data_IF_578625735417
#
_entry.id   IF_578625735417
#
_cell.length_a   1.000
_cell.length_b   1.000
_cell.length_c   1.000
_cell.angle_alpha   90.00
_cell.angle_beta   90.00
_cell.angle_gamma   90.00
#
_symmetry.space_group_name_H-M   'P 1'
#
loop_
_entity.id
_entity.type
_entity.pdbx_description
1 polymer ?
#
# COMPACT_ATOMS: atom_id res chain seq x y z
N UNK A 1 -11.49 -23.80 -9.32
CA UNK A 1 -11.91 -22.83 -10.08
C UNK A 1 -12.58 -23.01 -11.14
N UNK A 2 -14.19 -22.30 -10.92
CA UNK A 2 -15.01 -22.92 -11.51
C UNK A 2 -15.86 -21.85 -12.77
N UNK A 3 -15.16 -20.91 -13.31
CA UNK A 3 -14.90 -19.85 -14.22
C UNK A 3 -14.73 -19.72 -15.44
N UNK A 4 -14.25 -20.93 -16.05
CA UNK A 4 -13.55 -21.14 -17.18
C UNK A 4 -14.28 -22.32 -18.05
N UNK A 5 -14.73 -22.09 -19.13
CA UNK A 5 -15.52 -23.21 -20.28
C UNK A 5 -15.06 -24.06 -20.01
N UNK A 6 -14.89 -25.60 -20.57
CA UNK A 6 -14.15 -26.73 -20.30
C UNK A 6 -13.62 -26.91 -21.98
N UNK A 7 -14.73 -26.48 -22.94
CA UNK A 7 -14.96 -26.25 -24.41
C UNK A 7 -14.46 -24.77 -24.24
N UNK A 8 -13.85 -24.04 -25.35
CA UNK A 8 -13.56 -22.92 -26.17
C UNK A 8 -13.43 -22.75 -27.39
N UNK A 9 -14.51 -22.13 -27.95
CA UNK A 9 -14.69 -21.67 -29.66
C UNK A 9 -13.54 -21.09 -30.03
N UNK A 10 -13.47 -21.25 -31.36
CA UNK A 10 -12.50 -20.73 -32.30
C UNK A 10 -13.03 -19.71 -32.90
N UNK A 11 -12.82 -18.88 -32.77
CA UNK A 11 -13.38 -17.53 -33.65
C UNK A 11 -11.93 -17.26 -35.25
N UNK A 12 -13.11 -17.39 -36.18
CA UNK A 12 -12.66 -16.72 -37.26
C UNK A 12 -11.97 -15.26 -37.55
N UNK A 13 -11.58 -15.31 -38.93
CA UNK A 13 -10.83 -13.81 -39.30
C UNK A 13 -12.56 -12.62 -39.40
N UNK A 14 -13.04 -13.28 -39.26
CA UNK A 14 -14.71 -12.41 -39.25
C UNK A 14 -15.25 -12.03 -37.57
N UNK A 15 -14.32 -12.42 -36.62
CA UNK A 15 -15.18 -12.28 -35.34
C UNK A 15 -16.35 -13.31 -35.04
N UNK A 16 -16.72 -14.32 -36.19
CA UNK A 16 -17.68 -15.31 -35.73
C UNK A 16 -17.04 -16.39 -35.19
N UNK A 17 -17.96 -17.42 -34.54
CA UNK A 17 -17.37 -18.75 -34.15
C UNK A 17 -17.21 -19.39 -35.55
N UNK A 18 -16.23 -20.61 -35.40
CA UNK A 18 -15.79 -20.61 -36.57
C UNK A 18 -16.60 -22.33 -36.52
N UNK A 19 -17.01 -22.63 -35.54
CA UNK A 19 -17.62 -24.10 -35.43
C UNK A 19 -16.48 -25.03 -34.38
N UNK A 20 -15.32 -25.10 -34.42
CA UNK A 20 -14.39 -25.55 -34.03
C UNK A 20 -14.43 -24.79 -32.52
N UNK A 21 -14.33 -26.44 -31.48
CA UNK A 21 -14.14 -26.29 -30.31
C UNK A 21 -12.72 -26.73 -30.11
N UNK A 22 -11.87 -26.27 -28.93
CA UNK A 22 -10.73 -26.79 -27.93
C UNK A 22 -10.87 -26.69 -27.13
N UNK A 23 -10.44 -27.97 -26.07
CA UNK A 23 -10.40 -28.12 -24.78
C UNK A 23 -9.79 -27.32 -24.32
N UNK A 24 -9.94 -26.13 -22.90
CA UNK A 24 -9.17 -25.22 -22.26
C UNK A 24 -7.75 -26.15 -21.57
N UNK A 25 -6.26 -26.21 -22.07
CA UNK A 25 -5.37 -26.70 -21.17
C UNK A 25 -5.45 -26.51 -19.99
N UNK A 26 -4.58 -27.54 -19.30
CA UNK A 26 -4.49 -27.51 -18.12
C UNK A 26 -3.79 -26.59 -17.08
N UNK A 27 -2.83 -25.96 -17.61
CA UNK A 27 -2.45 -24.64 -17.95
C UNK A 27 -2.51 -23.29 -16.91
N UNK A 28 -4.06 -23.59 -17.59
CA UNK A 28 -4.75 -22.44 -17.16
C UNK A 28 -6.35 -22.78 -15.47
N UNK A 29 -5.89 -23.97 -15.49
CA UNK A 29 -6.32 -24.19 -14.21
C UNK A 29 -5.52 -24.00 -13.07
N UNK A 30 -3.88 -24.02 -13.15
CA UNK A 30 -3.04 -23.74 -12.44
C UNK A 30 -3.15 -23.05 -11.43
N UNK A 31 -3.07 -22.81 -10.02
CA UNK A 31 -2.66 -22.12 -8.90
C UNK A 31 -1.93 -20.77 -9.12
N UNK A 32 -2.71 -19.69 -8.70
CA UNK A 32 -2.26 -18.34 -9.18
C UNK A 32 -1.66 -17.83 -8.21
N UNK A 33 -0.42 -17.30 -7.89
CA UNK A 33 0.12 -16.82 -7.16
C UNK A 33 1.15 -15.09 -7.54
N UNK A 34 0.35 -14.70 -7.15
CA UNK A 34 1.27 -13.07 -7.78
C UNK A 34 1.96 -13.26 -6.92
N UNK A 35 2.23 -13.19 -5.37
CA UNK A 35 3.90 -13.56 -4.97
C UNK A 35 4.81 -13.92 -5.42
N UNK A 36 4.57 -15.17 -6.15
CA UNK A 36 5.93 -15.69 -6.53
C UNK A 36 5.90 -15.21 -8.74
N UNK A 37 4.59 -14.62 -8.86
CA UNK A 37 5.21 -13.55 -10.19
C UNK A 37 5.98 -12.59 -9.99
N UNK A 38 5.43 -11.67 -8.76
CA UNK A 38 6.19 -10.90 -8.65
C UNK A 38 7.70 -10.47 -8.33
N UNK A 39 8.10 -11.83 -7.20
CA UNK A 39 9.56 -12.49 -6.79
C UNK A 39 10.23 -12.83 -8.06
N UNK A 40 9.57 -13.22 -9.31
CA UNK A 40 10.12 -13.52 -10.74
C UNK A 40 10.53 -12.70 -11.68
N UNK A 41 9.58 -12.11 -11.41
CA UNK A 41 9.33 -10.64 -12.51
C UNK A 41 10.31 -9.62 -11.70
N UNK A 42 10.59 -9.63 -10.68
CA UNK A 42 11.80 -8.12 -10.21
C UNK A 42 13.19 -8.72 -10.62
N UNK A 43 13.26 -10.42 -10.12
CA UNK A 43 14.42 -10.47 -10.21
C UNK A 43 14.91 -10.91 -11.72
N UNK A 44 14.32 -11.38 -12.82
CA UNK A 44 14.92 -11.17 -14.05
C UNK A 44 14.20 -9.78 -14.90
N UNK A 45 13.70 -9.04 -14.05
CA UNK A 45 13.41 -7.68 -14.71
C UNK A 45 15.43 -7.25 -14.39
N UNK A 46 15.81 -7.23 -13.50
CA UNK A 46 16.98 -6.99 -13.28
C UNK A 46 18.51 -7.73 -14.42
N UNK A 47 17.74 -8.40 -14.67
CA UNK A 47 19.03 -9.31 -16.29
C UNK A 47 19.28 -8.35 -17.12
N UNK A 48 18.24 -7.40 -17.89
CA UNK A 48 18.49 -6.83 -19.02
C UNK A 48 18.89 -5.00 -18.53
N UNK A 49 19.72 -5.38 -17.63
CA UNK A 49 20.40 -3.50 -17.33
C UNK A 49 21.72 -3.54 -17.34
N UNK A 50 21.77 -2.44 -18.17
CA UNK A 50 23.60 -2.22 -18.48
C UNK A 50 24.15 -1.53 -17.04
N UNK A 51 25.50 -1.94 -16.51
CA UNK A 51 26.14 -1.58 -15.52
C UNK A 51 26.08 0.01 -16.30
N UNK A 52 26.47 0.89 -14.92
CA UNK A 52 26.97 2.20 -15.09
C UNK A 52 28.33 2.18 -13.77
N UNK A 53 29.29 2.71 -13.96
CA UNK A 53 30.56 3.21 -12.97
C UNK A 53 30.77 4.53 -13.61
N UNK A 54 31.26 5.41 -12.64
CA UNK A 54 31.78 6.46 -12.67
C UNK A 54 33.45 5.96 -12.83
N UNK A 55 34.17 7.28 -13.87
CA UNK A 55 36.11 7.12 -13.82
C UNK A 55 36.05 6.83 -12.60
N UNK A 56 37.55 5.90 -12.80
CA UNK A 56 38.36 5.40 -11.55
C UNK A 56 39.14 6.39 -11.09
N UNK A 57 39.52 7.58 -11.97
CA UNK A 57 40.49 8.47 -11.49
C UNK A 57 39.91 9.99 -11.46
N UNK A 58 38.23 9.65 -11.18
CA UNK A 58 37.67 10.97 -10.88
C UNK A 58 37.92 11.68 -10.31
N UNK A 59 38.00 12.68 -9.85
CA UNK A 59 38.61 13.86 -8.88
C UNK A 59 39.84 12.74 -7.84
N UNK A 60 40.81 11.98 -8.83
CA UNK A 60 42.16 11.68 -8.50
C UNK A 60 42.91 12.10 -9.40
N UNK A 61 42.86 13.07 -10.41
CA UNK A 61 44.07 13.66 -11.60
C UNK A 61 44.55 14.75 -11.04
N UNK A 62 44.30 15.00 -9.73
CA UNK A 62 45.09 16.13 -9.64
C UNK A 62 45.78 16.01 -8.43
N UNK A 63 47.33 16.24 -8.11
CA UNK A 63 48.39 16.67 -7.28
C UNK A 63 48.38 17.29 -6.26
N UNK A 64 48.10 16.97 -5.01
CA UNK A 64 47.35 17.72 -4.06
C UNK A 64 47.95 16.62 -2.42
N UNK A 65 48.40 17.88 -1.68
CA UNK A 65 48.78 17.59 -0.57
C UNK A 65 48.04 17.94 0.91
N UNK A 66 48.09 17.58 1.69
CA UNK A 66 47.48 18.59 2.98
C UNK A 66 48.62 19.79 3.66
N UNK A 67 48.15 20.75 3.77
CA UNK A 67 48.91 21.25 4.35
C UNK A 67 49.53 21.05 6.26
N UNK A 68 48.66 20.31 6.91
CA UNK A 68 48.94 20.13 8.28
C UNK A 68 48.23 21.38 9.12
N UNK A 69 48.66 21.45 9.87
CA UNK A 69 48.17 21.94 11.12
C UNK A 69 49.07 23.69 10.92
N UNK A 70 48.68 24.75 11.60
CA UNK A 70 49.36 26.02 11.56
C UNK A 70 49.14 27.05 10.60
N UNK A 71 48.15 26.78 9.62
CA UNK A 71 48.04 27.74 8.42
C UNK A 71 46.16 28.07 8.85
N UNK A 72 45.52 28.49 9.89
CA UNK A 72 44.30 28.34 9.96
C UNK A 72 43.20 28.19 9.36
N UNK A 73 43.44 26.77 8.53
CA UNK A 73 42.59 26.33 7.36
C UNK A 73 42.68 25.00 7.75
N UNK A 74 41.70 24.22 7.19
CA UNK A 74 41.18 22.98 7.54
C UNK A 74 42.23 21.74 6.82
N UNK A 75 42.59 20.88 7.49
CA UNK A 75 43.63 19.67 7.22
C UNK A 75 42.91 18.95 5.96
N UNK A 76 42.34 19.66 5.07
CA UNK A 76 42.30 18.66 3.64
C UNK A 76 43.36 19.20 2.72
N UNK A 77 43.50 18.04 1.92
CA UNK A 77 44.56 18.38 0.75
C UNK A 77 43.89 19.44 0.11
N UNK A 78 45.29 19.87 -0.50
CA UNK A 78 44.95 21.44 -1.42
C UNK A 78 45.88 21.22 -3.04
N UNK A 79 45.12 21.32 -4.02
CA UNK A 79 46.09 21.65 -5.09
C UNK A 79 47.26 22.50 -4.74
N UNK A 80 48.45 22.09 -5.28
CA UNK A 80 49.68 22.63 -4.78
C UNK A 80 50.26 23.87 -6.17
N UNK A 81 51.14 24.52 -6.45
CA UNK A 81 50.90 25.73 -7.44
C UNK A 81 50.50 26.64 -7.05
N UNK A 82 50.67 28.27 -7.65
CA UNK A 82 50.45 29.29 -7.45
C UNK A 82 49.33 29.61 -9.14
N UNK A 83 49.01 30.83 -8.78
CA UNK A 83 49.33 31.86 -10.54
C UNK A 83 47.78 31.39 -10.70
N UNK A 84 46.55 31.05 -10.71
CA UNK A 84 45.56 30.32 -10.89
C UNK A 84 43.95 30.38 -9.47
N UNK A 85 43.11 30.21 -9.52
CA UNK A 85 42.13 30.00 -9.51
C UNK A 85 41.97 28.70 -8.40
N UNK A 86 43.04 27.69 -9.19
CA UNK A 86 42.57 26.61 -8.28
C UNK A 86 43.51 26.27 -7.49
N UNK A 87 44.35 26.56 -7.59
CA UNK A 87 45.71 26.40 -6.31
C UNK A 87 45.38 26.94 -5.17
N UNK A 88 45.90 26.05 -4.12
CA UNK A 88 44.93 26.18 -2.70
C UNK A 88 43.49 25.71 -2.47
N UNK A 89 42.87 25.65 -3.35
CA UNK A 89 41.71 24.62 -3.41
C UNK A 89 41.72 23.37 -2.66
N UNK A 90 40.35 22.72 -2.07
CA UNK A 90 40.77 21.55 -1.68
C UNK A 90 40.19 20.82 -2.61
N UNK A 91 40.96 19.32 -2.56
CA UNK A 91 40.71 18.17 -3.32
C UNK A 91 40.35 17.01 -2.78
N UNK A 92 40.49 15.87 -3.39
CA UNK A 92 40.08 14.68 -2.92
C UNK A 92 39.34 13.75 -2.36
N UNK A 93 38.73 14.86 -0.99
CA UNK A 93 37.28 14.53 -0.53
C UNK A 93 36.25 14.51 -1.57
N UNK A 94 34.88 13.91 -0.88
CA UNK A 94 33.51 14.18 -1.31
C UNK A 94 33.19 15.06 -0.84
N UNK A 95 33.39 15.91 -0.08
CA UNK A 95 32.95 17.12 0.70
C UNK A 95 33.24 18.44 -0.26
N UNK A 96 34.63 18.17 -1.35
CA UNK A 96 35.48 19.17 -1.98
C UNK A 96 35.07 19.63 -3.04
N UNK A 97 34.48 20.56 -3.73
CA UNK A 97 33.91 20.62 -5.07
C UNK A 97 35.04 19.73 -5.76
N UNK A 98 34.38 19.06 -6.97
CA UNK A 98 35.21 18.73 -7.82
C UNK A 98 36.42 17.27 -7.61
N UNK A 99 36.42 17.14 -6.39
CA UNK A 99 36.64 15.66 -5.19
C UNK A 99 36.16 14.29 -5.94
N UNK A 100 36.32 13.55 -5.36
CA UNK A 100 35.80 12.17 -6.01
C UNK A 100 34.81 11.78 -4.89
N UNK A 101 33.73 11.22 -5.55
CA UNK A 101 32.31 10.59 -4.73
C UNK A 101 32.52 9.41 -3.70
N UNK A 102 32.23 9.87 -2.66
CA UNK A 102 32.12 8.53 -1.52
C UNK A 102 31.42 7.36 -2.17
N UNK A 103 32.36 6.07 -1.95
CA UNK A 103 31.69 4.68 -2.78
C UNK A 103 31.69 4.76 -4.13
N UNK A 104 32.72 5.56 -4.96
CA UNK A 104 32.05 5.00 -6.44
C UNK A 104 31.42 4.08 -6.96
N UNK A 105 30.82 4.04 -7.65
CA UNK A 105 29.75 2.82 -8.68
C UNK A 105 30.78 2.15 -8.98
N UNK A 106 31.06 0.76 -9.09
CA UNK A 106 31.87 0.01 -9.79
C UNK A 106 31.32 -1.01 -10.65
N UNK A 107 31.49 -1.43 -11.57
CA UNK A 107 31.30 -2.05 -13.07
C UNK A 107 31.16 -3.93 -11.76
N UNK A 108 31.53 -4.03 -11.38
CA UNK A 108 31.36 -5.51 -11.14
C UNK A 108 30.35 -5.42 -10.00
N UNK A 109 29.36 -4.50 -9.43
CA UNK A 109 28.28 -4.63 -8.73
C UNK A 109 27.56 -5.87 -8.94
N UNK A 110 26.42 -6.58 -8.53
CA UNK A 110 25.69 -7.89 -8.62
C UNK A 110 25.01 -7.44 -9.14
N UNK A 111 24.98 -7.36 -10.53
CA UNK A 111 23.36 -6.60 -11.56
C UNK A 111 22.75 -7.85 -11.55
N UNK A 112 22.97 -8.78 -12.09
CA UNK A 112 21.94 -9.96 -12.54
C UNK A 112 21.63 -10.62 -10.90
N UNK A 113 20.21 -11.61 -11.63
CA UNK A 113 20.01 -12.42 -10.52
C UNK A 113 19.38 -13.87 -11.61
N UNK A 114 19.70 -14.66 -10.88
CA UNK A 114 19.71 -16.12 -10.85
C UNK A 114 17.78 -16.48 -10.41
N UNK A 115 17.39 -17.31 -10.87
CA UNK A 115 15.98 -17.93 -10.57
C UNK A 115 15.92 -19.36 -10.70
N UNK A 116 15.44 -20.00 -10.20
CA UNK A 116 15.36 -21.38 -10.52
C UNK A 116 14.04 -21.66 -11.35
N UNK A 117 14.56 -22.48 -11.96
CA UNK A 117 13.96 -23.10 -13.56
C UNK A 117 12.75 -23.29 -13.19
N UNK A 118 12.01 -24.32 -12.04
CA UNK A 118 10.67 -24.70 -11.37
C UNK A 118 9.99 -22.98 -10.98
N UNK A 119 10.53 -22.27 -10.29
CA UNK A 119 10.22 -20.88 -10.03
C UNK A 119 9.34 -19.85 -11.77
N UNK A 120 10.54 -19.84 -12.10
CA UNK A 120 10.31 -19.49 -13.46
C UNK A 120 8.60 -19.85 -14.28
N UNK A 121 8.46 -21.23 -15.03
CA UNK A 121 7.72 -21.91 -14.80
C UNK A 121 6.50 -22.02 -14.38
N UNK A 122 6.81 -22.04 -13.06
CA UNK A 122 5.67 -21.79 -12.10
C UNK A 122 4.75 -20.04 -11.91
N UNK A 123 5.75 -19.31 -12.19
CA UNK A 123 5.06 -17.95 -12.52
C UNK A 123 4.90 -17.92 -14.01
N UNK A 124 5.05 -18.42 -15.25
CA UNK A 124 4.30 -18.60 -16.20
C UNK A 124 3.32 -19.34 -16.41
N UNK A 125 2.95 -20.64 -15.59
CA UNK A 125 1.75 -21.23 -15.28
C UNK A 125 0.67 -20.16 -14.35
N UNK A 126 0.88 -19.66 -13.22
CA UNK A 126 0.09 -18.65 -12.88
C UNK A 126 -0.11 -17.12 -13.60
N UNK A 127 0.76 -17.08 -14.45
CA UNK A 127 0.13 -15.89 -15.33
C UNK A 127 -0.57 -15.83 -16.51
N UNK A 128 -0.54 -17.23 -17.04
CA UNK A 128 -1.64 -17.66 -18.01
C UNK A 128 -2.60 -18.20 -17.14
N UNK A 129 -3.12 -18.88 -16.14
CA UNK A 129 -4.55 -19.14 -15.32
C UNK A 129 -4.66 -17.51 -14.89
N UNK A 130 -4.44 -16.71 -14.59
CA UNK A 130 -4.89 -15.64 -14.53
C UNK A 130 -5.36 -14.65 -15.58
N UNK A 131 -4.93 -14.99 -17.03
CA UNK A 131 -5.10 -14.30 -17.91
C UNK A 131 -6.84 -15.09 -18.40
N UNK A 132 -6.89 -15.84 -18.04
CA UNK A 132 -8.43 -16.50 -18.44
C UNK A 132 -9.57 -16.62 -17.23
N UNK A 133 -9.39 -15.25 -16.44
CA UNK A 133 -10.25 -15.00 -15.66
C UNK A 133 -10.28 -13.71 -16.11
N UNK A 134 -11.76 -12.94 -16.01
CA UNK A 134 -11.62 -12.11 -16.88
C UNK A 134 -12.11 -10.46 -15.37
N UNK A 135 -12.18 -10.88 -14.11
CA UNK A 135 -12.72 -10.15 -13.27
C UNK A 135 -10.51 -9.80 -13.30
N UNK A 136 -9.74 -10.29 -13.35
CA UNK A 136 -8.14 -10.51 -13.07
C UNK A 136 -7.81 -9.61 -14.91
N UNK A 137 -7.95 -9.59 -15.32
CA UNK A 137 -8.09 -8.98 -16.57
C UNK A 137 -8.36 -7.34 -16.92
N UNK A 138 -10.19 -7.35 -16.18
CA UNK A 138 -10.32 -6.27 -16.46
C UNK A 138 -9.65 -5.24 -15.11
N UNK A 139 -9.58 -5.85 -13.98
CA UNK A 139 -8.83 -5.43 -12.70
C UNK A 139 -7.23 -4.45 -13.32
N UNK A 140 -6.87 -5.61 -14.24
CA UNK A 140 -5.52 -4.88 -15.02
C UNK A 140 -5.69 -3.73 -15.40
N UNK A 141 -7.00 -2.99 -16.38
CA UNK A 141 -7.42 -2.45 -16.98
C UNK A 141 -7.35 -2.50 -18.02
N UNK A 142 -7.24 -3.31 -18.56
CA UNK A 142 -7.91 -3.67 -19.99
C UNK A 142 -9.19 -3.74 -20.60
N UNK A 143 -9.62 -3.44 -21.72
CA UNK A 143 -10.98 -3.10 -22.60
C UNK A 143 -11.62 -4.50 -22.78
N UNK A 144 -12.19 -5.03 -21.79
CA UNK A 144 -12.17 -6.58 -23.07
C UNK A 144 -13.97 -6.63 -22.65
N UNK A 145 -15.04 -5.22 -22.27
CA UNK A 145 -16.29 -5.52 -21.70
C UNK A 145 -17.22 -6.23 -22.86
N UNK A 146 -16.59 -5.85 -24.56
CA UNK A 146 -17.26 -6.61 -25.32
C UNK A 146 -16.56 -7.82 -26.35
N UNK A 147 -15.85 -8.09 -25.63
CA UNK A 147 -14.99 -9.36 -26.51
C UNK A 147 -15.94 -10.55 -25.33
N UNK A 148 -15.99 -11.83 -26.63
CA UNK A 148 -16.94 -12.34 -26.88
C UNK A 148 -16.65 -13.99 -26.20
N UNK A 149 -15.36 -14.49 -25.55
CA UNK A 149 -14.97 -14.96 -24.76
C UNK A 149 -13.83 -15.05 -24.56
N UNK A 150 -12.91 -15.50 -23.43
CA UNK A 150 -11.74 -15.17 -22.49
C UNK A 150 -11.55 -16.47 -21.89
N UNK A 151 -10.39 -17.11 -21.89
CA UNK A 151 -9.14 -16.89 -23.46
C UNK A 151 -9.92 -16.70 -24.72
N UNK A 152 -9.00 -15.86 -25.29
CA UNK A 152 -9.74 -15.75 -26.97
C UNK A 152 -8.85 -16.52 -27.91
N UNK A 153 -9.40 -17.15 -28.65
CA UNK A 153 -8.82 -18.44 -29.62
C UNK A 153 -9.32 -18.16 -30.66
N UNK A 154 -7.84 -17.64 -31.81
CA UNK A 154 -8.64 -17.02 -33.25
C UNK A 154 -7.78 -18.42 -34.21
N UNK A 155 -8.27 -18.49 -35.52
CA UNK A 155 -7.82 -19.44 -36.47
C UNK A 155 -6.58 -19.40 -36.81
N UNK A 156 -6.02 -20.19 -37.37
CA UNK A 156 -4.42 -20.04 -37.46
C UNK A 156 -4.21 -19.39 -38.62
N UNK A 157 -5.03 -18.94 -39.67
CA UNK A 157 -5.12 -17.90 -40.93
C UNK A 157 -4.39 -16.91 -40.42
N UNK A 158 -4.37 -16.65 -39.17
CA UNK A 158 -3.68 -14.99 -38.71
C UNK A 158 -2.27 -15.24 -38.39
N UNK A 159 -1.89 -16.43 -38.59
CA UNK A 159 -0.25 -16.63 -38.30
C UNK A 159 0.31 -16.44 -40.30
N UNK A 160 -0.57 -16.45 -40.95
CA UNK A 160 0.24 -16.04 -42.77
C UNK A 160 -0.25 -14.20 -42.77
N UNK A 161 -0.81 -13.62 -42.07
CA UNK A 161 -1.23 -12.33 -42.48
C UNK A 161 0.07 -11.42 -42.89
N UNK A 162 0.49 -10.63 -43.86
CA UNK A 162 1.67 -9.90 -44.36
C UNK A 162 1.07 -8.32 -44.40
N UNK A 163 -0.20 -7.97 -44.05
CA UNK A 163 -0.38 -6.56 -44.13
C UNK A 163 -0.86 -5.92 -42.77
N UNK A 164 -0.49 -5.01 -42.10
CA UNK A 164 -1.33 -4.73 -40.95
C UNK A 164 -2.80 -4.15 -40.98
N UNK A 165 -3.27 -3.69 -42.32
CA UNK A 165 -4.75 -3.47 -42.66
C UNK A 165 -4.99 -4.58 -42.09
N UNK A 166 -4.95 -5.73 -42.30
CA UNK A 166 -5.68 -7.06 -42.18
C UNK A 166 -5.47 -7.39 -40.79
N UNK A 167 -4.41 -6.55 -40.05
CA UNK A 167 -4.17 -7.06 -38.67
C UNK A 167 -5.11 -5.71 -37.92
N UNK A 168 -5.30 -5.13 -38.08
CA UNK A 168 -6.28 -4.16 -37.34
C UNK A 168 -7.64 -4.76 -37.35
N UNK A 169 -7.83 -5.40 -38.92
CA UNK A 169 -9.23 -5.41 -39.49
C UNK A 169 -9.82 -6.63 -38.11
N UNK A 170 -9.30 -7.47 -38.44
CA UNK A 170 -9.18 -8.77 -37.17
C UNK A 170 -9.56 -8.00 -35.81
N UNK A 171 -8.83 -7.05 -35.43
CA UNK A 171 -8.73 -6.52 -34.16
C UNK A 171 -9.87 -6.07 -33.57
N UNK A 172 -10.35 -5.13 -34.85
CA UNK A 172 -12.28 -4.40 -34.75
C UNK A 172 -12.90 -5.49 -34.63
N UNK A 173 -12.96 -6.69 -35.38
CA UNK A 173 -13.86 -7.62 -35.73
C UNK A 173 -13.39 -8.19 -33.84
N UNK A 174 -13.06 -8.74 -33.61
CA UNK A 174 -13.02 -9.31 -32.28
C UNK A 174 -12.92 -8.23 -30.90
N UNK A 175 -13.56 -7.39 -31.59
CA UNK A 175 -13.99 -6.00 -30.54
C UNK A 175 -12.27 -5.65 -29.61
N UNK A 176 -11.41 -6.33 -29.73
CA UNK A 176 -10.29 -5.62 -29.07
C UNK A 176 -9.97 -4.39 -29.71
N UNK A 177 -10.15 -3.35 -30.54
CA UNK A 177 -9.44 -2.73 -30.71
C UNK A 177 -9.70 -1.31 -29.72
N UNK A 178 -10.59 -1.06 -29.29
CA UNK A 178 -10.96 -0.72 -28.13
C UNK A 178 -9.78 -0.32 -26.61
N UNK A 179 -9.21 -1.53 -26.49
CA UNK A 179 -8.05 -1.62 -25.56
C UNK A 179 -6.73 -1.10 -26.45
N UNK A 180 -6.86 -0.81 -27.74
CA UNK A 180 -5.49 0.40 -28.54
C UNK A 180 -6.25 1.49 -28.64
N UNK A 181 -7.24 1.83 -28.88
CA UNK A 181 -7.83 3.03 -28.68
C UNK A 181 -7.04 3.45 -27.33
N UNK A 182 -7.35 2.76 -26.28
CA UNK A 182 -7.00 3.43 -24.71
C UNK A 182 -5.68 3.61 -24.93
N UNK A 183 -4.60 2.26 -25.56
CA UNK A 183 -3.39 2.37 -25.76
C UNK A 183 -2.74 4.11 -26.68
N UNK A 184 -3.42 4.44 -27.80
CA UNK A 184 -3.33 5.80 -28.34
C UNK A 184 -3.71 6.83 -27.48
N UNK A 185 -4.67 6.85 -26.31
CA UNK A 185 -4.70 7.92 -25.59
C UNK A 185 -3.69 8.22 -24.69
N UNK A 186 -3.76 7.04 -23.90
CA UNK A 186 -1.93 7.05 -23.06
C UNK A 186 -0.61 7.13 -23.39
N UNK A 187 -0.41 7.93 -24.39
CA UNK A 187 0.66 8.25 -25.66
C UNK A 187 1.19 9.61 -24.56
N UNK A 188 2.10 9.76 -24.20
CA UNK A 188 2.42 10.84 -23.39
C UNK A 188 3.68 10.73 -23.23
N UNK A 189 4.14 12.25 -23.20
CA UNK A 189 5.99 12.15 -22.93
C UNK A 189 6.04 11.92 -21.58
N UNK A 190 7.62 11.36 -20.81
CA UNK A 190 8.08 10.95 -19.88
C UNK A 190 8.24 11.91 -19.03
N UNK A 191 8.14 11.83 -17.78
CA UNK A 191 8.12 12.87 -16.73
C UNK A 191 9.60 12.50 -16.38
N UNK A 192 10.51 13.73 -15.90
CA UNK A 192 11.93 13.65 -15.47
C UNK A 192 13.10 13.61 -16.61
N UNK A 193 14.31 13.19 -16.35
CA UNK A 193 15.58 13.15 -16.70
C UNK A 193 15.40 12.12 -18.03
N UNK A 194 14.24 11.34 -18.01
CA UNK A 194 14.25 9.80 -19.26
C UNK A 194 13.94 10.64 -20.33
N UNK A 195 13.77 11.79 -20.70
CA UNK A 195 13.79 12.26 -22.40
C UNK A 195 15.19 12.30 -22.82
N UNK A 196 15.89 12.95 -21.81
CA UNK A 196 17.28 12.52 -21.82
C UNK A 196 18.24 11.90 -22.40
N UNK A 197 17.84 10.70 -21.67
CA UNK A 197 17.97 9.27 -22.61
C UNK A 197 17.58 8.33 -22.65
N UNK A 198 17.14 8.56 -24.37
CA UNK A 198 16.12 7.89 -25.34
C UNK A 198 15.20 7.35 -24.45
N UNK A 199 14.42 7.60 -23.34
CA UNK A 199 13.29 7.68 -23.25
C UNK A 199 11.95 8.48 -23.32
N UNK A 200 11.84 9.10 -24.25
CA UNK A 200 11.41 10.31 -24.48
C UNK A 200 9.86 10.15 -24.10
N UNK A 201 9.16 8.65 -24.90
CA UNK A 201 7.48 8.71 -24.84
C UNK A 201 7.37 7.35 -24.10
N UNK A 202 5.96 7.50 -23.44
CA UNK A 202 5.33 6.19 -22.62
C UNK A 202 4.28 6.19 -23.46
N UNK A 203 3.39 4.67 -22.72
CA UNK A 203 2.59 4.21 -23.20
C UNK A 203 1.80 3.18 -22.97
N UNK A 204 0.79 2.49 -22.49
CA UNK A 204 0.02 1.72 -22.20
C UNK A 204 0.51 0.43 -23.00
N UNK A 205 0.29 -0.69 -21.98
CA UNK A 205 0.60 -1.95 -22.72
C UNK A 205 -0.81 -2.86 -22.94
N UNK A 206 -0.75 -2.88 -24.21
CA UNK A 206 -2.02 -3.15 -25.46
C UNK A 206 -2.02 -4.98 -25.07
N UNK A 207 -2.85 -5.43 -26.03
CA UNK A 207 -3.11 -7.07 -25.99
C UNK A 207 -1.72 -7.60 -26.17
N UNK A 208 -1.86 -8.84 -25.69
CA UNK A 208 -0.77 -9.98 -25.76
C UNK A 208 -0.89 -11.03 -27.12
N UNK A 209 -0.48 -11.00 -28.42
CA UNK A 209 -0.98 -12.11 -29.19
C UNK A 209 0.01 -13.36 -29.41
N UNK A 210 -0.48 -14.42 -28.99
CA UNK A 210 0.48 -15.93 -28.83
C UNK A 210 0.25 -16.49 -30.12
N UNK A 211 1.44 -16.66 -30.02
CA UNK A 211 1.38 -17.62 -31.81
C UNK A 211 2.47 -18.90 -31.99
N UNK A 212 2.03 -19.59 -32.87
CA UNK A 212 2.79 -20.97 -32.29
C UNK A 212 3.99 -21.19 -34.26
N UNK A 213 4.17 -20.70 -35.06
CA UNK A 213 5.01 -20.39 -35.98
C UNK A 213 4.33 -18.76 -36.62
N UNK A 214 5.57 -18.01 -37.08
CA UNK A 214 6.04 -16.72 -37.63
C UNK A 214 6.04 -16.98 -39.32
N UNK A 215 4.68 -16.99 -40.16
CA UNK A 215 4.58 -16.89 -41.56
C UNK A 215 4.24 -15.71 -41.40
N UNK A 216 4.36 -14.68 -41.20
CA UNK A 216 4.12 -12.79 -41.05
C UNK A 216 2.83 -12.52 -40.25
N UNK A 217 3.13 -13.22 -39.38
CA UNK A 217 2.18 -12.26 -37.91
C UNK A 217 2.85 -11.09 -37.31
N UNK A 218 4.53 -11.83 -36.98
CA UNK A 218 5.41 -10.77 -36.38
C UNK A 218 5.27 -9.32 -37.63
N UNK A 219 5.26 -9.20 -38.66
CA UNK A 219 5.65 -8.40 -39.90
C UNK A 219 3.87 -7.34 -39.85
N UNK A 220 3.06 -8.02 -39.31
CA UNK A 220 1.79 -7.78 -39.82
C UNK A 220 1.55 -6.77 -38.41
N UNK A 221 1.99 -7.27 -36.80
CA UNK A 221 1.36 -6.87 -35.98
C UNK A 221 2.39 -5.88 -35.22
N UNK A 222 3.69 -5.91 -35.52
CA UNK A 222 4.45 -5.08 -34.97
C UNK A 222 4.33 -3.84 -34.58
N UNK A 223 3.71 -3.10 -36.04
CA UNK A 223 3.59 -1.89 -36.10
C UNK A 223 2.31 -1.44 -35.43
N UNK A 224 1.59 -1.93 -34.71
CA UNK A 224 0.24 -1.12 -33.75
C UNK A 224 0.71 -1.27 -32.34
N UNK A 225 0.34 -0.17 -32.23
CA UNK A 225 1.03 0.32 -30.62
C UNK A 225 0.57 -0.49 -29.69
N UNK A 226 1.43 -0.76 -28.81
CA UNK A 226 1.16 -1.91 -27.42
C UNK A 226 0.49 -2.96 -27.45
N UNK A 227 0.88 -3.44 -28.76
CA UNK A 227 0.53 -4.89 -29.06
C UNK A 227 2.13 -5.68 -28.58
N UNK A 228 1.97 -6.71 -28.15
CA UNK A 228 3.56 -7.49 -28.30
C UNK A 228 3.16 -8.75 -28.60
N UNK A 229 4.02 -9.38 -29.12
CA UNK A 229 3.92 -10.66 -29.98
C UNK A 229 5.06 -11.90 -29.14
N UNK A 230 4.41 -13.07 -28.78
CA UNK A 230 5.17 -14.07 -28.39
C UNK A 230 4.73 -15.54 -28.82
N UNK A 231 5.87 -16.02 -29.14
CA UNK A 231 5.85 -17.53 -29.36
C UNK A 231 5.77 -18.35 -28.28
N UNK A 232 4.22 -19.50 -28.09
CA UNK A 232 3.94 -20.18 -27.87
C UNK A 232 5.25 -21.19 -26.88
N UNK A 233 6.57 -21.03 -27.29
CA UNK A 233 7.59 -21.95 -26.77
C UNK A 233 8.31 -21.09 -26.08
N UNK A 234 8.21 -19.87 -26.36
CA UNK A 234 9.49 -19.01 -25.63
C UNK A 234 8.51 -17.62 -24.96
N UNK A 235 7.71 -18.61 -23.70
CA UNK A 235 6.79 -17.30 -23.37
C UNK A 235 8.03 -16.84 -22.18
N UNK A 236 7.24 -15.68 -21.45
CA UNK A 236 8.25 -14.53 -21.11
C UNK A 236 7.11 -13.60 -20.22
N UNK A 237 7.71 -14.13 -18.59
CA UNK A 237 6.94 -13.62 -17.49
C UNK A 237 7.02 -12.10 -17.83
N UNK A 238 8.09 -11.06 -18.20
CA UNK A 238 8.30 -10.29 -18.46
C UNK A 238 7.11 -9.18 -19.68
N UNK A 239 6.44 -10.06 -19.90
CA UNK A 239 5.75 -10.17 -21.03
C UNK A 239 4.30 -9.71 -20.75
N UNK A 240 4.06 -11.10 -19.72
CA UNK A 240 2.50 -12.27 -19.55
C UNK A 240 2.31 -11.02 -18.71
N UNK A 241 3.28 -10.89 -17.75
CA UNK A 241 2.95 -10.16 -16.24
C UNK A 241 3.73 -8.80 -16.37
N UNK A 242 3.62 -8.18 -16.89
CA UNK A 242 3.85 -6.52 -17.03
C UNK A 242 3.85 -5.49 -15.58
N UNK A 243 5.24 -5.33 -15.01
CA UNK A 243 5.07 -4.43 -13.78
C UNK A 243 5.08 -5.50 -12.46
N UNK A 244 5.20 -6.83 -12.92
CA UNK A 244 4.86 -7.96 -11.94
C UNK A 244 3.39 -7.94 -11.49
N UNK A 245 2.50 -7.27 -12.12
CA UNK A 245 0.74 -7.80 -11.64
C UNK A 245 0.15 -8.42 -12.96
N UNK A 246 -0.73 -10.01 -12.77
CA UNK A 246 -1.07 -10.95 -13.61
C UNK A 246 -2.31 -10.10 -14.31
N UNK A 247 -2.63 -11.03 -14.88
CA UNK A 247 -4.35 -10.52 -15.88
C UNK A 247 -4.13 -9.80 -16.68
N UNK A 248 -2.97 -9.99 -17.89
CA UNK A 248 -2.77 -9.35 -19.11
C UNK A 248 -3.36 -9.88 -19.58
N UNK A 249 -4.54 -9.01 -21.02
CA UNK A 249 -5.11 -9.72 -21.86
C UNK A 249 -4.26 -10.30 -22.90
N UNK A 250 -4.73 -11.61 -23.03
CA UNK A 250 -3.44 -12.47 -24.17
C UNK A 250 -4.94 -13.01 -25.72
N UNK A 251 -4.09 -13.10 -26.54
CA UNK A 251 -5.24 -13.75 -27.79
C UNK A 251 -4.45 -15.19 -28.13
N UNK A 252 -4.98 -15.84 -28.37
CA UNK A 252 -4.39 -16.74 -28.76
C UNK A 252 -4.94 -17.59 -30.41
N UNK A 253 -3.35 -17.93 -31.14
CA UNK A 253 -3.92 -19.08 -32.40
C UNK A 253 -4.08 -19.94 -31.90
N UNK A 254 -5.09 -21.34 -32.64
CA UNK A 254 -5.28 -22.36 -32.30
C UNK A 254 -4.70 -23.17 -31.95
N UNK A 255 -3.69 -23.15 -32.95
CA UNK A 255 -2.16 -24.12 -32.84
C UNK A 255 -0.94 -23.61 -31.78
N UNK A 256 -1.49 -22.42 -31.40
CA UNK A 256 -0.72 -21.82 -30.24
C UNK A 256 -1.74 -22.57 -28.55
N UNK A 257 -2.82 -22.21 -28.79
CA UNK A 257 -3.44 -22.58 -27.59
C UNK A 257 -3.41 -24.08 -27.80
N UNK A 258 -3.36 -25.22 -28.37
CA UNK A 258 -3.90 -26.75 -28.37
C UNK A 258 -1.83 -27.06 -27.81
N UNK A 259 -0.93 -25.83 -28.35
CA UNK A 259 -0.04 -26.46 -28.17
C UNK A 259 0.57 -26.51 -26.70
N UNK A 260 -0.12 -26.05 -25.91
CA UNK A 260 -0.17 -25.29 -24.67
C UNK A 260 0.02 -27.26 -23.79
N UNK A 261 -0.52 -27.49 -23.58
CA UNK A 261 -0.93 -29.49 -23.49
C UNK A 261 0.24 -30.25 -23.34
N UNK A 262 1.22 -30.57 -24.76
CA UNK A 262 2.21 -31.08 -25.06
C UNK A 262 3.21 -30.33 -23.73
N UNK A 263 3.04 -28.99 -23.86
CA UNK A 263 4.46 -27.69 -23.48
C UNK A 263 4.09 -27.85 -21.85
N UNK A 264 3.08 -28.02 -21.25
CA UNK A 264 2.80 -28.07 -19.26
C UNK A 264 2.49 -29.37 -19.01
N UNK A 265 1.87 -30.31 -19.88
CA UNK A 265 1.02 -31.00 -19.30
C UNK A 265 -0.05 -31.21 -18.83
N UNK A 266 -0.76 -32.25 -18.12
CA UNK A 266 -1.79 -32.09 -17.22
C UNK A 266 -1.38 -32.11 -15.71
N UNK A 267 -2.08 -32.41 -14.81
CA UNK A 267 -1.63 -33.07 -13.57
C UNK A 267 -1.58 -35.06 -13.60
N UNK A 268 -2.46 -35.32 -14.59
CA UNK A 268 -1.95 -36.59 -14.65
C UNK A 268 -0.90 -36.98 -16.04
N UNK A 269 -0.75 -36.38 -17.03
CA UNK A 269 0.27 -36.46 -17.56
C UNK A 269 1.23 -35.42 -17.86
N UNK A 270 2.76 -36.06 -17.74
CA UNK A 270 3.60 -34.70 -17.14
C UNK A 270 3.78 -33.90 -18.73
N UNK A 271 4.07 -33.41 -18.77
CA UNK A 271 5.02 -32.69 -19.77
C UNK A 271 5.88 -33.22 -21.27
N UNK A 272 5.14 -33.35 -22.04
CA UNK A 272 6.42 -34.10 -23.26
C UNK A 272 7.33 -32.62 -23.81
N UNK A 273 7.43 -31.69 -23.99
CA UNK A 273 7.94 -30.93 -24.18
C UNK A 273 9.23 -30.36 -23.48
N UNK A 274 9.11 -30.83 -21.95
CA UNK A 274 10.00 -30.34 -20.71
C UNK A 274 10.72 -31.78 -20.35
N UNK A 275 11.28 -31.72 -20.23
CA UNK A 275 11.87 -32.93 -19.22
C UNK A 275 11.70 -32.31 -17.96
N UNK A 276 11.31 -33.76 -16.83
CA UNK A 276 10.88 -33.56 -15.81
C UNK A 276 10.19 -32.43 -14.92
N UNK A 277 9.54 -32.24 -15.97
CA UNK A 277 8.22 -31.28 -15.40
C UNK A 277 6.71 -31.59 -15.54
N UNK A 278 5.82 -31.13 -13.96
CA UNK A 278 4.52 -31.57 -14.31
C UNK A 278 4.20 -30.14 -13.71
N UNK A 279 2.84 -29.80 -13.75
CA UNK A 279 1.84 -28.46 -13.04
C UNK A 279 2.19 -28.75 -12.05
N UNK A 280 2.04 -27.35 -11.30
CA UNK A 280 2.18 -27.12 -9.69
C UNK A 280 1.02 -27.82 -8.65
N UNK A 281 0.85 -28.39 -8.05
CA UNK A 281 -0.56 -28.98 -7.33
C UNK A 281 -1.03 -27.85 -6.25
N UNK A 282 -2.71 -27.54 -6.30
CA UNK A 282 -3.22 -26.63 -5.14
C UNK A 282 -3.07 -27.22 -4.43
N UNK A 283 -2.64 -26.11 -3.11
CA UNK A 283 -2.74 -26.19 -1.38
C UNK A 283 -4.31 -26.23 -1.05
N UNK A 284 -5.43 -25.96 -2.14
CA UNK A 284 -6.26 -25.87 -1.45
C UNK A 284 -7.61 -26.37 -2.86
N UNK A 285 -8.35 -27.38 -2.72
CA UNK A 285 -9.08 -27.69 -3.95
C UNK A 285 -10.44 -26.61 -4.73
N UNK A 286 -11.12 -26.63 -3.55
CA UNK A 286 -12.08 -25.44 -3.17
C UNK A 286 -11.70 -24.13 -2.77
N UNK A 287 -11.68 -22.79 -3.66
CA UNK A 287 -11.32 -21.51 -3.49
C UNK A 287 -12.88 -20.68 -2.70
N UNK A 288 -13.45 -20.83 -2.77
CA UNK A 288 -14.74 -20.74 -2.57
C UNK A 288 -14.97 -20.73 -0.88
N UNK A 289 -14.40 -20.30 -0.13
CA UNK A 289 -14.99 -19.73 1.11
C UNK A 289 -15.98 -19.43 1.81
N UNK A 290 -16.98 -18.70 1.01
CA UNK A 290 -18.52 -18.68 1.53
C UNK A 290 -19.12 -19.57 1.18
N UNK A 291 -18.88 -19.99 0.16
CA UNK A 291 -19.85 -21.77 0.26
C UNK A 291 -19.35 -22.76 1.15
N UNK A 292 -17.80 -22.61 1.42
CA UNK A 292 -17.33 -23.70 2.34
C UNK A 292 -18.09 -23.20 3.58
N UNK A 293 -17.39 -21.75 3.97
CA UNK A 293 -18.63 -21.39 5.41
C UNK A 293 -20.03 -21.47 6.10
N UNK A 294 -20.85 -21.46 4.39
CA UNK A 294 -22.01 -21.65 4.70
C UNK A 294 -23.15 -23.35 4.16
N UNK A 295 -21.74 -23.83 4.26
CA UNK A 295 -22.00 -25.37 4.29
C UNK A 295 -23.07 -26.08 5.47
N UNK A 296 -23.74 -26.88 5.10
CA UNK A 296 -24.86 -27.02 6.61
C UNK A 296 -24.01 -27.64 7.57
N UNK A 297 -22.98 -28.66 6.99
CA UNK A 297 -21.62 -29.60 7.75
C UNK A 297 -21.07 -28.54 8.98
N UNK A 298 -20.64 -27.71 7.99
CA UNK A 298 -19.98 -26.45 9.04
C UNK A 298 -20.90 -26.04 9.88
N UNK A 299 -22.23 -25.49 9.27
CA UNK A 299 -22.96 -24.74 10.34
C UNK A 299 -23.38 -25.62 11.09
N UNK A 300 -23.83 -26.62 11.46
CA UNK A 300 -24.37 -27.61 12.15
C UNK A 300 -23.43 -27.91 13.47
N UNK A 301 -21.94 -27.58 13.28
CA UNK A 301 -21.10 -27.80 14.27
C UNK A 301 -20.84 -26.40 14.79
N UNK A 302 -21.07 -25.24 14.52
CA UNK A 302 -21.04 -24.01 14.32
C UNK A 302 -22.18 -23.56 16.27
N UNK A 303 -21.31 -22.82 16.97
CA UNK A 303 -22.14 -22.26 18.41
C UNK A 303 -22.75 -20.83 17.54
N UNK A 304 -23.64 -20.57 18.20
CA UNK A 304 -24.53 -19.63 17.69
C UNK A 304 -23.21 -18.26 17.90
N UNK A 305 -23.56 -17.13 16.76
CA UNK A 305 -22.44 -15.82 16.96
C UNK A 305 -23.23 -15.39 18.03
N UNK A 306 -21.83 -14.69 18.81
CA UNK A 306 -22.49 -13.57 19.69
C UNK A 306 -21.72 -12.09 18.85
N UNK A 307 -22.76 -11.46 18.71
CA UNK A 307 -22.66 -10.02 18.22
C UNK A 307 -22.73 -8.73 18.91
N UNK A 308 -22.81 -9.14 20.28
CA UNK A 308 -23.50 -7.84 21.28
C UNK A 308 -21.90 -7.36 21.90
N UNK A 309 -21.86 -6.28 21.36
CA UNK A 309 -20.51 -5.36 21.27
C UNK A 309 -21.10 -4.68 22.95
N UNK A 310 -19.91 -5.26 23.78
CA UNK A 310 -20.06 -4.25 25.03
C UNK A 310 -18.83 -3.27 25.19
N UNK A 311 -19.79 -1.74 25.05
CA UNK A 311 -18.78 -1.10 25.16
C UNK A 311 -18.21 -0.68 26.82
N UNK A 312 -17.01 -0.06 26.78
CA UNK A 312 -16.60 0.50 28.22
C UNK A 312 -18.27 1.53 28.61
N UNK A 313 -18.72 1.10 29.97
CA UNK A 313 -19.58 1.85 30.62
C UNK A 313 -18.90 2.77 31.31
N UNK A 314 -19.04 4.25 31.30
CA UNK A 314 -18.71 5.36 31.74
C UNK A 314 -18.99 4.96 33.27
N UNK A 315 -18.06 5.14 34.15
CA UNK A 315 -18.71 4.74 35.67
C UNK A 315 -18.83 6.38 35.63
N UNK A 316 -20.44 6.60 36.32
CA UNK A 316 -20.69 7.63 36.78
C UNK A 316 -20.79 7.91 38.48
N UNK A 317 -20.60 8.71 38.90
CA UNK A 317 -20.58 8.80 40.58
C UNK A 317 -21.35 8.76 40.92
N UNK A 318 -22.24 7.45 41.74
CA UNK A 318 -23.31 7.51 42.38
C UNK A 318 -23.70 8.31 43.24
N UNK A 319 -23.16 9.08 43.94
CA UNK A 319 -22.99 10.17 45.05
C UNK A 319 -23.39 11.41 44.48
N UNK A 320 -22.87 12.02 42.51
CA UNK A 320 -23.15 12.61 42.29
C UNK A 320 -24.25 12.39 41.54
N UNK A 321 -24.56 11.51 41.23
CA UNK A 321 -25.94 10.96 40.03
C UNK A 321 -27.16 9.82 40.60
N UNK A 322 -27.95 10.67 41.58
CA UNK A 322 -28.61 9.49 41.62
C UNK A 322 -29.39 8.53 41.16
N UNK A 323 -29.63 8.34 39.68
CA UNK A 323 -29.99 7.38 39.00
C UNK A 323 -29.35 6.52 39.32
N UNK A 324 -28.07 6.53 38.96
CA UNK A 324 -26.68 5.17 39.25
C UNK A 324 -26.97 4.86 40.77
N UNK A 325 -27.01 5.85 41.56
CA UNK A 325 -27.03 5.26 42.92
C UNK A 325 -28.18 4.37 42.93
N UNK A 326 -29.70 4.84 42.52
CA UNK A 326 -30.79 3.96 42.68
C UNK A 326 -30.47 2.75 42.03
N UNK A 327 -29.67 2.38 40.94
CA UNK A 327 -29.58 1.59 39.76
C UNK A 327 -28.42 0.70 40.67
N UNK A 328 -27.87 0.74 41.73
CA UNK A 328 -27.16 0.44 42.39
C UNK A 328 -27.27 -0.18 44.12
N UNK A 329 -28.37 0.64 44.49
CA UNK A 329 -29.17 0.38 45.71
C UNK A 329 -30.47 1.47 45.56
N UNK A 330 -31.83 0.88 45.33
CA UNK A 330 -32.98 1.23 45.37
C UNK A 330 -33.56 1.68 46.55
N UNK A 331 -32.97 1.46 48.03
CA UNK A 331 -33.51 1.79 49.02
C UNK A 331 -32.75 3.05 49.00
N UNK A 332 -31.67 4.00 48.52
CA UNK A 332 -31.26 5.00 48.53
C UNK A 332 -32.03 6.03 48.32
N UNK A 333 -33.69 5.73 47.83
CA UNK A 333 -34.30 6.88 47.28
C UNK A 333 -35.33 7.30 48.33
N UNK A 334 -35.70 5.86 49.24
CA UNK A 334 -37.04 5.74 50.13
C UNK A 334 -35.75 6.73 51.63
N UNK A 335 -34.57 5.92 51.63
CA UNK A 335 -34.01 6.93 52.86
C UNK A 335 -33.62 7.94 52.85
N UNK A 336 -33.74 8.43 51.34
CA UNK A 336 -33.31 10.06 51.10
C UNK A 336 -34.43 11.13 51.07
N UNK A 337 -36.31 10.46 50.85
CA UNK A 337 -36.96 10.88 51.01
C UNK A 337 -37.60 11.06 52.48
N UNK A 338 -37.16 10.33 53.08
CA UNK A 338 -37.35 10.38 54.90
C UNK A 338 -36.87 11.27 55.22
N UNK A 339 -35.30 11.07 54.83
CA UNK A 339 -34.46 12.54 55.46
C UNK A 339 -34.90 13.97 55.40
N UNK A 340 -35.29 13.86 53.55
CA UNK A 340 -35.42 15.14 53.19
C UNK A 340 -36.99 15.99 54.12
N UNK A 341 -37.90 14.76 54.11
CA UNK A 341 -39.01 15.26 54.87
C UNK A 341 -38.56 15.26 56.52
N UNK A 342 -37.81 14.85 57.07
CA UNK A 342 -37.65 15.01 58.50
C UNK A 342 -37.16 16.37 58.66
N UNK A 343 -35.79 16.43 57.68
CA UNK A 343 -35.17 17.69 57.73
C UNK A 343 -36.56 19.49 57.94
N UNK A 344 -36.97 18.77 56.72
CA UNK A 344 -38.03 19.81 56.66
C UNK A 344 -39.30 20.14 57.64
N UNK A 345 -39.57 19.15 58.19
CA UNK A 345 -40.21 19.24 59.50
C UNK A 345 -39.31 19.96 60.83
N UNK A 346 -38.45 19.43 60.98
CA UNK A 346 -37.38 19.87 61.74
C UNK A 346 -37.00 21.71 61.51
N UNK A 347 -37.08 21.83 60.17
CA UNK A 347 -36.80 22.99 59.68
C UNK A 347 -37.95 24.03 60.19
N UNK A 348 -39.09 24.07 59.92
CA UNK A 348 -40.17 24.68 60.33
C UNK A 348 -40.52 24.47 61.93
N UNK A 349 -40.04 23.44 62.46
CA UNK A 349 -40.24 23.27 64.22
C UNK A 349 -39.30 24.02 64.73
N UNK A 350 -37.87 24.51 63.67
CA UNK A 350 -37.03 25.44 64.64
C UNK A 350 -37.76 27.20 64.03
N UNK A 351 -38.31 27.24 62.65
CA UNK A 351 -38.80 28.42 62.22
C UNK A 351 -39.69 28.78 63.49
N UNK A 352 -40.78 27.87 63.97
CA UNK A 352 -41.67 27.96 65.25
C UNK A 352 -41.39 28.49 66.77
N UNK A 353 -40.10 27.84 66.73
CA UNK A 353 -39.27 28.22 67.93
C UNK A 353 -39.31 30.27 67.97
N UNK A 354 -40.06 30.89 68.39
CA UNK A 354 -38.97 31.90 68.61
C UNK A 354 -38.28 31.82 69.56
N UNK A 355 -37.40 33.00 69.41
CA UNK A 355 -36.38 32.84 70.05
C UNK A 355 -36.21 33.35 71.38
N UNK A 356 -36.07 32.99 72.49
CA UNK A 356 -36.01 33.49 73.73
C UNK A 356 -35.39 34.81 74.38
N UNK A 357 -35.70 35.50 74.29
CA UNK A 357 -35.27 36.96 74.89
C UNK A 357 -33.84 36.73 75.42
N UNK A 358 -33.97 36.15 76.86
CA UNK A 358 -32.52 36.15 77.22
C UNK A 358 -31.47 35.74 76.63
N UNK A 359 -31.26 34.99 75.73
CA UNK A 359 -30.67 34.07 74.95
C UNK A 359 -29.72 35.38 74.29
N UNK A 360 -30.93 36.06 73.82
CA UNK A 360 -30.23 37.28 72.62
C UNK A 360 -29.89 38.43 72.92
N UNK A 361 -30.06 38.60 74.61
CA UNK A 361 -30.09 39.72 75.46
C UNK A 361 -28.15 39.29 75.65
N UNK A 362 -28.31 37.71 76.22
CA UNK A 362 -26.80 37.40 76.16
C UNK A 362 -26.11 37.26 75.32
N UNK A 363 -26.69 37.45 74.12
CA UNK A 363 -25.28 37.08 72.59
C UNK A 363 -25.05 38.64 72.19
N UNK A 364 -25.96 39.70 72.71
CA UNK A 364 -26.12 40.99 72.25
C UNK A 364 -24.94 41.68 73.09
N UNK A 365 -24.99 41.20 74.31
CA UNK A 365 -23.70 41.81 75.16
C UNK A 365 -22.65 41.11 74.97
N UNK A 366 -22.37 39.87 74.96
CA UNK A 366 -21.20 38.77 74.19
C UNK A 366 -20.56 39.19 72.72
N UNK A 367 -21.25 40.17 71.80
CA UNK A 367 -20.80 41.21 71.04
C UNK A 367 -20.22 42.21 71.28
N UNK A 368 -21.48 43.18 72.03
CA UNK A 368 -20.94 44.24 72.75
C UNK A 368 -19.17 44.09 73.69
N UNK A 369 -18.84 42.76 74.40
CA UNK A 369 -18.09 42.89 75.09
C UNK A 369 -16.88 42.39 74.31
N UNK A 370 -17.05 41.99 72.95
CA UNK A 370 -16.29 41.41 71.76
C UNK A 370 -15.77 42.70 71.18
N UNK A 371 -16.51 43.44 71.22
CA UNK A 371 -16.58 44.99 70.49
C UNK A 371 -15.58 46.06 71.22
N UNK A 372 -15.60 45.64 72.43
CA UNK A 372 -15.07 46.67 73.58
C UNK A 372 -13.95 46.12 74.06
N UNK A 373 -13.24 44.64 73.74
CA UNK A 373 -12.01 44.40 73.63
C UNK A 373 -11.12 44.25 72.41
N UNK A 374 -12.05 44.22 71.75
CA UNK A 374 -11.51 45.14 70.15
C UNK A 374 -10.97 46.61 69.94
N UNK A 375 -12.19 47.58 70.54
CA UNK A 375 -11.49 49.02 70.45
C UNK A 375 -10.16 49.37 71.29
N UNK A 376 -10.20 48.57 72.86
CA UNK A 376 -9.19 48.62 73.71
C UNK A 376 -8.36 48.22 72.95
N UNK A 377 -8.17 47.20 72.55
CA UNK A 377 -6.92 46.77 71.60
C UNK A 377 -6.70 47.57 70.62
N UNK A 378 -7.32 48.16 69.70
CA UNK A 378 -7.07 49.08 68.97
C UNK A 378 -5.90 50.43 69.43
N UNK A 379 -6.69 50.76 70.77
CA UNK A 379 -6.34 52.30 71.08
C UNK A 379 -4.79 51.72 71.72
N UNK A 380 -4.91 50.69 72.09
CA UNK A 380 -3.81 49.88 72.50
C UNK A 380 -2.29 49.89 71.30
N UNK A 381 -3.21 49.27 70.19
CA UNK A 381 -1.38 49.43 69.11
C UNK A 381 -1.81 50.55 68.83
N UNK A 382 -2.48 51.77 69.17
CA UNK A 382 -2.45 53.00 68.44
C UNK A 382 -1.47 53.84 69.47
N UNK A 383 -1.70 53.52 70.85
CA UNK A 383 -0.82 54.31 71.91
C UNK A 383 1.00 53.78 71.45
N UNK A 384 1.22 52.28 70.91
CA UNK A 384 2.40 52.20 70.90
C UNK A 384 2.90 52.60 69.44
N UNK A 385 1.99 52.26 68.18
CA UNK A 385 2.25 53.36 67.06
C UNK A 385 2.78 54.52 67.25
N UNK A 386 2.26 55.41 68.47
CA UNK A 386 2.47 56.98 68.62
C UNK A 386 3.86 56.96 69.23
N UNK A 387 3.92 56.02 70.36
CA UNK A 387 5.40 55.70 71.07
C UNK A 387 6.71 55.34 70.04
N UNK A 388 6.31 55.00 69.03
CA UNK A 388 7.19 54.04 68.27
C UNK A 388 7.51 55.19 67.00
N UNK A 389 6.61 55.78 66.78
CA UNK A 389 6.85 57.11 65.56
C UNK A 389 7.48 58.21 66.20
N UNK A 390 6.93 58.92 68.03
CA UNK A 390 8.05 59.89 68.58
C UNK A 390 9.44 59.50 69.18
N UNK A 391 9.50 58.18 69.10
CA UNK A 391 10.98 57.78 68.95
C UNK A 391 11.64 57.76 68.09
N UNK A 392 11.24 57.00 66.62
CA UNK A 392 11.97 57.09 65.29
C UNK A 392 12.06 58.44 65.08
N UNK A 393 11.42 59.35 64.99
CA UNK A 393 11.65 60.90 64.94
C UNK A 393 12.49 61.61 65.80
N UNK A 394 12.88 60.97 67.31
CA UNK A 394 14.07 61.11 68.07
C UNK A 394 15.06 61.02 67.65
N UNK A 395 15.28 60.18 66.45
CA UNK A 395 16.62 59.50 65.77
C UNK A 395 16.63 59.44 64.48
N UNK A 396 16.22 60.69 64.09
CA UNK A 396 16.74 61.14 62.83
C UNK A 396 16.40 63.27 62.37
N UNK A 397 17.14 63.31 63.81
CA UNK A 397 17.56 65.01 63.95
C UNK A 397 18.55 64.86 64.03
#
# INVERSE_FOLDING_TARGET
MACARPLITVYSEKGEASGKNVVLPAVFKAPIRPDIVNFVHTNLRKNNRQPYAVSADAGHQTSAESWGTGRAVARIPRVRGGGTHRSGQGAFGNMCRGGRMFAPTKTWRRWHRRVNVGQKRYAICSALAASALPALVMSKGHRIEEIPELPLVIEDKVEGYKKTKEAVLILKKLKAWNDIKKVYASQRMRAGKGKMRNRRRIQRRGPCVIFNEDNGITKAFRNIPGITLLNVNKLNVLRLAPGGHVGRFCIWTESAFRKLDPLYGTWRKPSTLKLGYNLPIHKMTNTDLSRIMKSQEIQKALRAPNKKVHRRVLKKNPLKNLRVMIKLNPYAKTARRRAILLQAKNHQAKLDKKPNPIKQKAKADKKKRRQARYQHKKETEAKEGAAKEAAAKKTAA
#
